data_IF_341488044867
#
_entry.id   IF_341488044867
#
_cell.length_a   1.000
_cell.length_b   1.000
_cell.length_c   1.000
_cell.angle_alpha   90.00
_cell.angle_beta   90.00
_cell.angle_gamma   90.00
#
_symmetry.space_group_name_H-M   'P 1'
#
loop_
_entity.id
_entity.type
_entity.pdbx_description
1 polymer ?
#
# COMPACT_ATOMS: atom_id res chain seq x y z
N UNK A 1 7.99 15.97 -12.77
CA UNK A 1 6.89 14.49 -12.24
C UNK A 1 6.67 14.13 -13.02
N UNK A 2 7.50 12.44 -13.56
CA UNK A 2 7.09 11.97 -14.76
C UNK A 2 5.65 11.26 -14.77
N UNK A 3 4.82 11.47 -16.22
CA UNK A 3 3.49 10.71 -16.05
C UNK A 3 3.41 9.76 -16.59
N UNK A 4 4.45 8.68 -16.51
CA UNK A 4 4.73 7.76 -17.56
C UNK A 4 3.81 6.42 -16.05
N UNK A 5 3.38 5.76 -16.97
CA UNK A 5 2.22 4.92 -16.07
C UNK A 5 2.85 3.68 -15.17
N UNK A 6 4.89 3.63 -15.24
CA UNK A 6 5.71 3.08 -14.42
C UNK A 6 5.65 4.10 -13.40
N UNK A 7 6.16 4.83 -13.38
CA UNK A 7 6.61 6.09 -12.37
C UNK A 7 5.06 6.46 -11.66
N UNK A 8 4.13 6.20 -11.75
CA UNK A 8 3.08 6.64 -11.27
C UNK A 8 2.26 5.32 -10.53
N UNK A 9 2.98 4.13 -11.35
CA UNK A 9 2.41 3.25 -10.22
C UNK A 9 3.42 3.19 -9.10
N UNK A 10 5.24 3.45 -9.21
CA UNK A 10 5.85 3.46 -8.11
C UNK A 10 5.53 4.21 -6.84
N UNK A 11 5.37 5.31 -7.51
CA UNK A 11 5.06 6.69 -6.61
C UNK A 11 3.66 6.38 -5.93
N UNK A 12 2.45 5.88 -6.45
CA UNK A 12 1.33 5.96 -5.96
C UNK A 12 0.52 4.56 -5.57
N UNK A 13 1.05 3.48 -5.78
CA UNK A 13 1.04 2.35 -5.78
C UNK A 13 1.37 1.98 -4.28
N UNK A 14 2.11 1.94 -3.28
CA UNK A 14 2.59 1.32 -1.87
C UNK A 14 1.76 2.53 -0.88
N UNK A 15 1.72 3.61 -0.87
CA UNK A 15 0.79 4.44 -0.39
C UNK A 15 -1.30 4.48 -0.37
N UNK A 16 -1.22 4.11 -1.57
CA UNK A 16 -2.64 3.51 -1.84
C UNK A 16 -3.42 2.21 -1.49
N UNK A 17 -2.25 1.33 -1.24
CA UNK A 17 -2.21 -0.21 -0.82
C UNK A 17 -2.24 0.29 0.68
N UNK A 18 -1.88 1.27 1.54
CA UNK A 18 -1.79 1.53 2.88
C UNK A 18 -2.94 1.85 3.05
N UNK A 19 -3.66 2.49 2.22
CA UNK A 19 -5.00 3.45 3.02
C UNK A 19 -5.86 2.57 2.43
N UNK A 20 -5.66 1.79 1.95
CA UNK A 20 -6.91 0.23 1.96
C UNK A 20 -6.81 -0.50 2.46
N UNK A 21 -5.86 -0.97 2.94
CA UNK A 21 -5.45 -1.94 4.09
C UNK A 21 -5.71 -1.43 5.47
N UNK A 22 -5.39 0.02 6.11
CA UNK A 22 -6.06 0.56 7.16
C UNK A 22 -7.24 0.67 7.17
N UNK A 23 -8.25 1.02 6.13
CA UNK A 23 -9.45 1.06 6.15
C UNK A 23 -10.55 -0.22 6.16
N UNK A 24 -9.68 -1.54 6.03
CA UNK A 24 -10.37 -2.55 5.86
C UNK A 24 -9.41 -3.16 7.15
N UNK A 25 -8.91 -3.06 7.71
CA UNK A 25 -8.26 -3.06 9.32
C UNK A 25 -9.63 -2.55 9.95
N UNK A 26 -9.59 -0.94 10.06
CA UNK A 26 -10.53 -0.48 10.54
C UNK A 26 -11.98 -0.55 10.83
N UNK A 27 -12.82 -0.87 9.50
CA UNK A 27 -13.90 -1.30 9.54
C UNK A 27 -14.22 -3.36 9.52
N UNK A 28 -14.56 -3.46 11.09
CA UNK A 28 -14.27 -4.55 11.22
C UNK A 28 -15.52 -6.14 10.74
N UNK A 29 -14.84 -7.10 9.45
CA UNK A 29 -15.71 -8.23 9.86
C UNK A 29 -14.18 -8.91 10.26
N UNK A 30 -13.98 -10.11 10.80
CA UNK A 30 -12.38 -10.49 10.84
C UNK A 30 -11.76 -10.90 10.03
N UNK A 31 -12.21 -11.66 8.76
CA UNK A 31 -11.50 -11.71 7.67
C UNK A 31 -10.55 -10.69 6.66
N UNK A 32 -11.69 -9.72 6.24
CA UNK A 32 -11.13 -8.43 6.26
C UNK A 32 -10.14 -7.76 7.04
N UNK A 33 -10.14 -7.56 8.11
CA UNK A 33 -9.26 -7.65 8.71
C UNK A 33 -8.12 -7.89 9.07
N UNK A 34 -7.84 -9.15 8.71
CA UNK A 34 -6.98 -10.04 8.30
C UNK A 34 -5.87 -9.46 7.45
N UNK A 35 -7.20 -9.53 6.11
CA UNK A 35 -6.44 -8.97 4.71
C UNK A 35 -5.98 -7.44 4.70
N UNK A 36 -6.77 -6.41 5.71
CA UNK A 36 -6.05 -5.18 6.17
C UNK A 36 -4.93 -5.19 6.22
N UNK A 37 -4.49 -6.03 7.54
CA UNK A 37 -3.38 -6.40 7.95
C UNK A 37 -2.07 -6.55 7.06
N UNK A 38 -2.69 -7.68 6.44
CA UNK A 38 -1.70 -7.82 5.18
C UNK A 38 -1.31 -6.98 4.37
N UNK A 39 -2.36 -6.33 3.89
CA UNK A 39 -2.02 -5.45 2.86
C UNK A 39 -1.12 -3.72 3.57
N UNK A 40 -1.98 -3.84 4.82
CA UNK A 40 -0.72 -2.64 5.50
C UNK A 40 0.95 -2.93 5.83
N UNK A 41 1.13 -4.20 5.79
CA UNK A 41 2.32 -5.18 5.85
C UNK A 41 2.79 -4.99 4.56
N UNK A 42 2.42 -5.62 3.21
CA UNK A 42 2.44 -5.44 1.80
C UNK A 42 2.83 -3.69 1.69
N UNK A 43 1.86 -2.87 1.59
CA UNK A 43 2.26 -1.59 1.31
C UNK A 43 3.50 -0.94 2.37
N UNK A 44 3.58 -1.07 3.41
CA UNK A 44 4.71 -0.77 3.98
C UNK A 44 6.13 -1.05 3.51
N UNK A 45 5.98 -2.28 3.51
CA UNK A 45 7.01 -3.38 2.44
C UNK A 45 7.10 -2.91 1.48
N UNK A 46 6.64 -2.54 0.19
CA UNK A 46 6.56 -1.71 -0.98
C UNK A 46 7.41 -0.21 -1.13
N UNK A 47 6.84 0.42 0.30
CA UNK A 47 7.21 1.88 0.46
C UNK A 47 8.90 1.85 0.79
N UNK A 48 8.83 1.00 1.98
CA UNK A 48 10.57 0.64 2.28
C UNK A 48 11.46 0.27 0.68
N UNK A 49 11.32 -0.85 0.29
CA UNK A 49 11.74 -1.50 -0.95
C UNK A 49 11.93 0.19 -1.85
N UNK A 50 10.74 1.10 -1.97
CA UNK A 50 11.15 2.05 -3.63
C UNK A 50 11.80 2.80 -2.54
N UNK A 51 12.26 3.13 -1.21
CA UNK A 51 13.60 4.30 -0.60
C UNK A 51 14.28 4.09 -1.30
N UNK A 52 14.54 2.95 -1.51
CA UNK A 52 16.22 2.80 -1.65
C UNK A 52 16.49 3.03 -3.73
N UNK A 53 15.69 3.15 -3.98
CA UNK A 53 14.96 3.26 -5.58
C UNK A 53 14.85 4.72 -6.10
N UNK A 54 14.63 5.48 -4.99
CA UNK A 54 14.49 7.25 -5.59
C UNK A 54 15.79 7.94 -5.32
#
# INVERSE_FOLDING_TARGET
>A
MDLSWSSLSDDIAPSTVLVVGFLLFVFPEPATSALGAGLLLLGAAWWFYEWDRV
#
